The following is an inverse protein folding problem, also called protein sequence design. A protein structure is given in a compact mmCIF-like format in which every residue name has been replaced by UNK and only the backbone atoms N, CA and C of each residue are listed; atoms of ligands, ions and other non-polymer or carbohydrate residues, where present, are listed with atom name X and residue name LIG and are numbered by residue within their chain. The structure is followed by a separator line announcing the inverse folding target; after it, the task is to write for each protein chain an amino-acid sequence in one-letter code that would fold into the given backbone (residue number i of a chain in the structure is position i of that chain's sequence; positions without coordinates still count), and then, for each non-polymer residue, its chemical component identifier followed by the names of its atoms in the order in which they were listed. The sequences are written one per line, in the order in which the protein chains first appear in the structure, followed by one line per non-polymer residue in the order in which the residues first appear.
data_IF_494438008860
#
_entry.id   IF_494438008860
#
_cell.length_a   1.000
_cell.length_b   1.000
_cell.length_c   1.000
_cell.angle_alpha   90.00
_cell.angle_beta   90.00
_cell.angle_gamma   90.00
#
_symmetry.space_group_name_H-M   'P 1'
#
loop_
_entity.id
_entity.type
_entity.pdbx_description
1 polymer ?
#
# COMPACT_ATOMS: atom_id res chain seq x y z
N UNK A 1 48.60 16.30 -2.97
CA UNK A 1 47.36 15.70 -4.08
C UNK A 1 46.88 14.73 -3.92
N UNK A 2 46.14 14.43 -3.07
CA UNK A 2 45.39 13.44 -2.75
C UNK A 2 44.60 12.38 -3.78
N UNK A 3 45.21 11.58 -4.28
CA UNK A 3 44.45 11.11 -5.60
C UNK A 3 43.18 10.24 -6.06
N UNK A 4 42.62 9.80 -4.26
CA UNK A 4 41.65 9.39 -4.04
C UNK A 4 39.87 10.35 -3.84
N UNK A 5 40.21 11.57 -3.73
CA UNK A 5 39.00 12.76 -3.74
C UNK A 5 38.90 13.08 -4.92
N UNK A 6 39.78 12.68 -6.06
CA UNK A 6 38.93 13.17 -7.60
C UNK A 6 38.20 11.63 -8.32
N UNK A 7 38.76 10.42 -7.50
CA UNK A 7 38.15 9.10 -7.81
C UNK A 7 36.42 9.10 -7.29
N UNK A 8 36.26 9.57 -5.92
CA UNK A 8 35.29 9.89 -5.16
C UNK A 8 34.35 10.61 -5.92
N UNK A 9 34.91 11.63 -6.55
CA UNK A 9 33.90 12.84 -6.69
C UNK A 9 33.90 12.48 -8.28
N UNK A 10 34.11 11.75 -8.94
CA UNK A 10 33.99 10.98 -10.52
C UNK A 10 32.72 10.30 -10.26
N UNK A 11 33.00 9.33 -9.39
CA UNK A 11 31.76 8.25 -9.02
C UNK A 11 30.37 8.93 -8.81
N UNK A 12 30.88 9.71 -7.64
CA UNK A 12 29.78 10.57 -6.80
C UNK A 12 28.89 11.40 -8.36
N UNK A 13 29.45 11.56 -9.69
CA UNK A 13 29.14 12.26 -10.28
C UNK A 13 28.23 11.26 -11.56
N UNK A 14 29.04 10.56 -11.77
CA UNK A 14 28.20 9.53 -12.32
C UNK A 14 26.80 8.61 -12.29
N UNK A 15 27.29 8.68 -10.53
CA UNK A 15 25.94 7.61 -10.07
C UNK A 15 24.99 9.04 -9.98
N UNK A 16 25.31 9.95 -9.99
CA UNK A 16 24.40 11.49 -10.19
C UNK A 16 23.40 11.64 -11.59
N UNK A 17 23.89 11.38 -12.60
CA UNK A 17 23.42 11.19 -14.15
C UNK A 17 23.14 9.88 -14.39
N UNK A 18 23.44 8.88 -14.03
CA UNK A 18 22.19 8.07 -13.59
C UNK A 18 20.99 8.05 -12.82
N UNK A 19 21.14 8.46 -11.57
CA UNK A 19 19.92 8.42 -11.18
C UNK A 19 18.63 9.34 -11.52
N UNK A 20 18.83 10.79 -12.50
CA UNK A 20 18.48 12.25 -13.05
C UNK A 20 17.60 10.93 -14.05
N UNK A 21 18.53 10.10 -14.95
CA UNK A 21 17.41 9.49 -16.25
C UNK A 21 15.95 8.78 -15.75
N UNK A 22 16.62 8.26 -14.19
CA UNK A 22 15.94 6.73 -13.63
C UNK A 22 14.24 7.33 -13.01
N UNK A 23 14.90 8.87 -12.44
CA UNK A 23 13.85 9.61 -11.83
C UNK A 23 12.87 10.04 -11.87
N UNK A 24 12.60 10.36 -13.65
CA UNK A 24 12.17 10.59 -14.39
C UNK A 24 11.02 9.66 -14.79
N UNK A 25 11.54 8.16 -15.27
CA UNK A 25 10.57 6.96 -15.39
C UNK A 25 9.67 6.69 -13.85
N UNK A 26 10.17 6.75 -13.12
CA UNK A 26 10.14 6.31 -11.68
C UNK A 26 8.79 7.37 -10.87
N UNK A 27 9.01 8.49 -11.10
CA UNK A 27 8.39 9.67 -10.37
C UNK A 27 6.60 9.24 -11.22
N UNK A 28 6.65 9.02 -13.32
CA UNK A 28 5.60 8.84 -13.89
C UNK A 28 4.55 7.87 -13.23
N UNK A 29 5.33 6.66 -13.57
CA UNK A 29 4.68 5.36 -12.49
C UNK A 29 4.09 5.81 -11.61
N UNK A 30 5.07 5.86 -10.44
CA UNK A 30 4.71 6.58 -9.07
C UNK A 30 3.31 7.11 -9.19
N UNK A 31 3.34 8.42 -9.64
CA UNK A 31 2.18 9.20 -9.98
C UNK A 31 0.83 8.27 -10.66
N UNK A 32 0.70 8.00 -11.03
CA UNK A 32 0.14 6.82 -11.79
C UNK A 32 -0.96 5.97 -10.68
N UNK A 33 0.33 5.44 -10.53
CA UNK A 33 -0.21 4.41 -9.10
C UNK A 33 -0.96 4.91 -8.13
N UNK A 34 -0.02 5.91 -7.32
CA UNK A 34 -0.78 7.25 -6.38
C UNK A 34 -1.79 7.37 -6.81
N UNK A 35 -2.21 7.64 -7.79
CA UNK A 35 -3.97 8.35 -8.51
C UNK A 35 -4.97 7.59 -8.24
N UNK A 36 -4.14 6.80 -8.74
CA UNK A 36 -5.72 5.13 -8.94
C UNK A 36 -6.20 5.23 -7.52
N UNK A 37 -4.65 5.15 -6.24
CA UNK A 37 -4.68 4.36 -5.06
C UNK A 37 -5.51 5.33 -4.28
N UNK A 38 -5.27 6.95 -4.22
CA UNK A 38 -6.03 7.89 -3.80
C UNK A 38 -7.32 7.91 -4.27
N UNK A 39 -7.84 7.92 -5.34
CA UNK A 39 -8.78 7.71 -6.14
C UNK A 39 -9.63 6.39 -5.46
N UNK A 40 -9.71 5.30 -5.56
CA UNK A 40 -10.36 4.10 -4.57
C UNK A 40 -10.30 4.14 -3.16
N UNK A 41 -9.21 4.81 -2.48
CA UNK A 41 -9.30 5.21 -1.20
C UNK A 41 -10.12 6.48 -0.54
N UNK A 42 -10.26 6.80 -1.33
CA UNK A 42 -11.37 8.07 -1.43
C UNK A 42 -12.56 7.73 -1.49
N UNK A 43 -12.96 7.17 -2.26
CA UNK A 43 -14.28 6.76 -2.34
C UNK A 43 -14.93 5.79 -1.67
N UNK A 44 -13.62 4.68 -1.31
CA UNK A 44 -14.06 3.55 -0.05
C UNK A 44 -14.05 4.59 1.34
N UNK A 45 -13.61 5.51 1.63
CA UNK A 45 -13.65 6.16 2.76
C UNK A 45 -15.10 6.96 2.94
N UNK A 46 -15.37 7.84 1.69
CA UNK A 46 -17.02 8.21 1.67
C UNK A 46 -17.83 6.96 1.45
N UNK A 47 -18.05 5.78 1.43
CA UNK A 47 -18.48 4.20 1.46
C UNK A 47 -18.75 4.26 3.17
N UNK A 48 -17.72 4.17 3.91
CA UNK A 48 -17.19 3.82 5.36
C UNK A 48 -17.97 4.58 5.96
N UNK A 49 -17.82 6.00 5.70
CA UNK A 49 -18.19 6.98 6.05
C UNK A 49 -19.76 7.05 6.63
N UNK A 50 -20.77 6.99 5.45
CA UNK A 50 -21.96 6.94 5.29
C UNK A 50 -22.15 5.58 6.03
N UNK A 51 -21.84 4.77 6.29
CA UNK A 51 -21.68 3.50 6.91
C UNK A 51 -21.66 3.72 8.13
N UNK A 52 -20.98 4.44 8.87
CA UNK A 52 -20.40 4.57 9.70
C UNK A 52 -21.81 5.81 10.51
N UNK A 53 -22.22 6.55 9.60
CA UNK A 53 -22.91 7.13 10.20
C UNK A 53 -24.47 6.85 10.74
N UNK A 54 -24.69 5.92 9.36
CA UNK A 54 -25.98 4.88 9.31
C UNK A 54 -25.94 4.21 10.16
N UNK A 55 -25.00 3.40 10.88
CA UNK A 55 -24.56 2.76 11.72
C UNK A 55 -25.15 3.37 13.03
N UNK A 56 -24.35 4.13 13.06
CA UNK A 56 -24.75 5.17 14.69
C UNK A 56 -25.96 5.27 14.88
N UNK A 57 -26.61 5.38 13.37
CA UNK A 57 -28.26 6.26 13.86
C UNK A 57 -29.15 4.95 13.93
N UNK A 58 -28.82 3.62 13.34
CA UNK A 58 -29.49 2.39 13.56
C UNK A 58 -28.70 1.60 15.28
N UNK A 59 -27.78 2.13 15.70
CA UNK A 59 -27.54 1.54 17.29
C UNK A 59 -28.47 2.68 17.81
N UNK A 60 -28.85 3.79 18.14
CA UNK A 60 -29.73 4.83 18.37
C UNK A 60 -30.78 4.52 18.44
N UNK A 61 -31.40 4.04 17.62
CA UNK A 61 -32.75 3.55 16.86
C UNK A 61 -32.89 2.11 17.82
N UNK A 62 -32.07 1.64 17.26
CA UNK A 62 -32.13 0.32 18.38
C UNK A 62 -32.44 0.45 20.10
N UNK A 63 -31.61 1.09 20.75
CA UNK A 63 -31.21 1.80 21.76
C UNK A 63 -33.09 2.19 22.67
N UNK A 64 -33.70 3.12 21.18
CA UNK A 64 -34.52 3.71 21.92
C UNK A 64 -35.86 2.58 21.74
N UNK A 65 -35.54 2.14 20.70
CA UNK A 65 -36.34 0.56 20.78
C UNK A 65 -36.67 -0.47 21.74
N UNK A 66 -35.49 -0.77 22.83
CA UNK A 66 -35.33 -1.79 23.74
C UNK A 66 -35.49 -0.56 25.19
N UNK A 67 -35.54 0.47 24.74
CA UNK A 67 -36.12 1.26 25.95
C UNK A 67 -37.06 1.56 26.12
N UNK A 68 -38.02 1.49 24.46
CA UNK A 68 -39.77 1.91 25.12
C UNK A 68 -40.03 0.44 25.67
N UNK A 69 -39.25 -1.07 25.17
CA UNK A 69 -39.69 -1.90 25.58
C UNK A 69 -39.37 -2.49 27.05
N UNK A 70 -38.62 -1.53 27.42
CA UNK A 70 -37.67 -2.02 28.73
C UNK A 70 -38.59 -0.56 29.65
N UNK A 71 -40.02 0.08 29.36
CA UNK A 71 -40.24 1.33 29.64
C UNK A 71 -39.33 2.38 30.50
N UNK A 72 -38.61 2.34 30.14
CA UNK A 72 -37.23 3.01 30.50
C UNK A 72 -35.77 3.52 29.28
N UNK A 73 -36.11 4.45 28.88
CA UNK A 73 -34.87 4.64 27.98
C UNK A 73 -33.39 4.93 28.52
N UNK A 74 -33.08 5.06 29.69
CA UNK A 74 -31.72 4.80 30.22
C UNK A 74 -31.77 3.29 30.05
N UNK A 75 -32.24 2.19 30.19
CA UNK A 75 -31.91 1.03 30.40
C UNK A 75 -31.82 0.46 28.99
N UNK A 76 -32.72 0.99 27.76
CA UNK A 76 -31.98 1.26 26.51
C UNK A 76 -30.52 1.22 26.47
N UNK A 77 -29.82 2.33 26.57
CA UNK A 77 -28.61 2.55 26.45
C UNK A 77 -27.69 1.93 27.12
N UNK A 78 -28.02 1.61 28.65
CA UNK A 78 -27.19 1.01 29.20
C UNK A 78 -26.50 -0.38 28.63
N UNK A 79 -27.78 -1.57 28.16
CA UNK A 79 -27.72 -2.22 27.27
C UNK A 79 -26.84 -2.30 26.06
N UNK A 80 -27.46 -1.43 25.26
CA UNK A 80 -26.73 -1.56 24.07
C UNK A 80 -25.41 -0.95 23.91
N UNK A 81 -25.06 -0.01 24.94
CA UNK A 81 -23.56 0.66 25.13
C UNK A 81 -22.41 -0.55 25.71
N UNK A 82 -23.08 -1.96 26.18
CA UNK A 82 -22.62 -2.41 26.65
C UNK A 82 -21.47 -3.83 25.43
N UNK A 83 -21.98 -3.81 24.24
CA UNK A 83 -21.32 -4.43 23.69
C UNK A 83 -20.89 -3.55 22.66
N UNK A 84 -21.13 -2.10 22.92
CA UNK A 84 -20.66 -1.08 21.59
C UNK A 84 -18.99 -0.95 22.99
N UNK A 85 -18.75 -0.92 24.28
CA UNK A 85 -18.06 -0.80 25.01
C UNK A 85 -17.16 -1.70 24.79
N UNK A 86 -17.34 -2.98 24.65
CA UNK A 86 -16.71 -4.22 24.31
C UNK A 86 -15.41 -4.21 23.62
N UNK A 87 -16.45 -3.94 22.33
CA UNK A 87 -16.07 -3.48 20.71
C UNK A 87 -14.92 -2.68 20.94
N UNK A 88 -15.31 -1.53 21.58
CA UNK A 88 -14.21 0.18 21.83
C UNK A 88 -13.12 -0.79 22.76
N UNK A 89 -13.42 -1.27 23.15
CA UNK A 89 -12.44 -1.72 24.61
C UNK A 89 -11.27 -2.51 23.78
N UNK A 90 -11.53 -3.81 23.13
CA UNK A 90 -10.74 -4.24 21.92
C UNK A 90 -10.40 -3.75 21.20
N UNK A 91 -10.45 -2.62 20.50
CA UNK A 91 -10.18 -1.70 19.68
C UNK A 91 -9.34 -0.70 20.32
N UNK A 92 -9.37 -0.19 21.61
CA UNK A 92 -8.11 0.66 22.22
C UNK A 92 -7.49 -0.28 22.68
N UNK A 93 -7.62 -1.65 23.27
CA UNK A 93 -6.37 -2.70 23.46
C UNK A 93 -5.48 -3.39 22.23
N UNK A 94 -6.48 -3.44 21.42
CA UNK A 94 -5.81 -3.92 19.77
C UNK A 94 -4.78 -2.62 19.74
N UNK A 95 -3.53 -2.85 19.89
CA UNK A 95 -2.39 -2.18 20.16
C UNK A 95 -2.25 -2.08 18.34
N UNK A 96 -2.04 -0.36 18.28
CA UNK A 96 -1.52 -0.18 16.94
C UNK A 96 -0.26 -0.68 16.65
N UNK A 97 0.27 -0.77 16.68
CA UNK A 97 1.35 -1.86 16.01
C UNK A 97 1.10 -2.96 16.12
N UNK A 98 0.38 -3.65 15.76
CA UNK A 98 0.06 -5.25 15.20
C UNK A 98 -0.48 -4.55 13.68
N UNK A 99 -1.57 -3.53 13.75
CA UNK A 99 -1.85 -2.80 12.10
C UNK A 99 -0.41 -2.35 11.58
N UNK A 100 0.17 -1.21 12.18
CA UNK A 100 1.14 -1.15 11.80
C UNK A 100 2.19 -2.31 11.20
N UNK A 101 2.47 -3.59 12.26
CA UNK A 101 2.88 -4.21 11.48
C UNK A 101 2.72 -4.73 10.08
N UNK A 102 1.53 -5.04 10.17
CA UNK A 102 1.24 -6.06 8.87
C UNK A 102 0.93 -5.37 7.77
N UNK A 103 0.83 -3.86 7.66
CA UNK A 103 0.85 -3.11 6.74
C UNK A 103 2.29 -2.99 6.15
N UNK A 104 3.52 -2.88 7.13
CA UNK A 104 4.95 -2.94 6.75
C UNK A 104 5.36 -3.85 5.88
N UNK A 105 4.56 -4.93 6.55
CA UNK A 105 4.90 -6.76 5.93
C UNK A 105 4.62 -6.23 4.51
N UNK A 106 3.42 -5.91 4.21
CA UNK A 106 2.45 -6.51 2.86
C UNK A 106 3.55 -5.36 2.04
N UNK A 107 3.63 -4.12 2.58
CA UNK A 107 4.74 -3.49 1.66
C UNK A 107 6.54 -3.58 1.35
N UNK A 108 6.67 -4.20 2.28
CA UNK A 108 8.12 -4.94 2.05
C UNK A 108 7.90 -6.03 1.22
N UNK A 109 6.94 -6.84 1.32
CA UNK A 109 6.69 -8.06 0.59
C UNK A 109 6.70 -7.52 -1.07
N UNK A 110 5.49 -6.55 -1.04
CA UNK A 110 5.21 -5.73 -2.61
C UNK A 110 6.72 -5.04 -3.18
N UNK A 111 7.66 -4.65 -2.38
CA UNK A 111 8.53 -3.88 -2.33
C UNK A 111 10.08 -4.86 -3.23
N UNK A 112 10.30 -6.61 -2.43
CA UNK A 112 10.93 -7.36 -2.56
C UNK A 112 10.55 -7.91 -4.19
N UNK A 113 9.47 -8.46 -3.82
CA UNK A 113 8.95 -8.29 -5.05
C UNK A 113 8.63 -7.73 -6.52
N UNK A 114 8.97 -6.71 -6.44
CA UNK A 114 9.00 -5.69 -7.58
C UNK A 114 10.25 -5.71 -8.04
N UNK A 115 11.48 -5.66 -6.85
CA UNK A 115 12.99 -5.88 -7.09
C UNK A 115 13.24 -7.13 -7.64
N UNK A 116 12.44 -8.05 -7.54
CA UNK A 116 12.96 -9.43 -8.02
C UNK A 116 12.04 -9.50 -9.59
N UNK A 117 11.21 -9.31 -9.88
CA UNK A 117 10.45 -9.03 -10.43
C UNK A 117 11.30 -8.59 -12.43
N UNK A 118 11.83 -7.25 -11.58
CA UNK A 118 13.37 -6.58 -12.70
C UNK A 118 13.91 -7.62 -12.90
N UNK A 119 14.77 -8.13 -12.26
CA UNK A 119 15.74 -9.20 -12.26
C UNK A 119 15.81 -10.19 -13.37
N UNK A 120 14.14 -10.66 -13.33
CA UNK A 120 13.82 -12.27 -14.44
C UNK A 120 13.51 -12.05 -15.57
N UNK A 121 13.52 -10.33 -16.33
CA UNK A 121 13.02 -10.50 -17.41
C UNK A 121 14.13 -9.54 -18.27
N UNK A 122 15.42 -10.62 -18.46
CA UNK A 122 16.42 -10.39 -19.51
C UNK A 122 16.66 -11.57 -20.18
N UNK A 123 15.48 -12.32 -20.77
CA UNK A 123 16.35 -13.34 -21.83
C UNK A 123 17.26 -13.15 -22.09
N UNK A 124 19.10 -13.52 -22.32
CA UNK A 124 19.84 -13.19 -23.00
C UNK A 124 19.31 -13.87 -24.20
N UNK A 125 18.99 -13.25 -25.39
CA UNK A 125 18.72 -13.67 -26.83
C UNK A 125 20.58 -13.80 -27.06
N UNK A 126 20.84 -14.87 -27.00
CA UNK A 126 22.04 -15.45 -27.67
C UNK A 126 21.81 -14.95 -29.40
N UNK A 127 22.90 -14.18 -30.07
CA UNK A 127 22.53 -14.57 -31.85
C UNK A 127 22.39 -15.32 -31.95
N UNK A 128 21.01 -16.39 -32.77
CA UNK A 128 20.98 -17.39 -33.49
C UNK A 128 21.37 -17.05 -34.62
N UNK A 129 22.41 -17.71 -35.00
CA UNK A 129 22.86 -18.21 -36.25
C UNK A 129 23.55 -17.18 -37.38
N UNK A 130 24.77 -16.77 -37.73
CA UNK A 130 25.18 -16.28 -38.23
C UNK A 130 25.77 -17.43 -39.52
N UNK A 131 25.58 -18.49 -39.18
CA UNK A 131 26.48 -19.74 -39.47
C UNK A 131 25.66 -20.36 -41.17
N UNK A 132 24.79 -19.84 -42.15
CA UNK A 132 24.52 -20.26 -42.89
C UNK A 132 24.78 -19.57 -44.30
N UNK A 133 26.44 -19.01 -44.66
CA UNK A 133 27.10 -18.47 -45.78
C UNK A 133 27.87 -19.23 -45.98
N UNK A 134 28.31 -20.21 -45.76
CA UNK A 134 29.51 -21.29 -45.93
C UNK A 134 29.36 -22.70 -46.19
N UNK A 135 27.84 -22.82 -47.00
CA UNK A 135 27.73 -24.20 -47.50
C UNK A 135 26.99 -24.17 -48.51
N UNK A 136 27.28 -23.17 -49.79
CA UNK A 136 27.10 -23.09 -51.41
C UNK A 136 28.04 -23.32 -51.93
N UNK A 137 29.16 -23.68 -51.84
CA UNK A 137 30.52 -23.75 -52.62
C UNK A 137 31.35 -24.90 -52.34
N UNK A 138 30.57 -26.03 -52.67
CA UNK A 138 31.39 -27.28 -53.14
C UNK A 138 30.43 -27.95 -53.89
#
# INVERSE_FOLDING_TARGET
MDPLGSRVKQITNEIREYLEIKIDLVILNITERITLWIGQSVQKMFGYTILSVGLLFALIAFSLYLGDLLNNTSLGFLITSLPLLVIGLILAFSKPGVMARNIQRQFMDEVIRSLESEEETKPLELPENSTQDIEKRS
#
